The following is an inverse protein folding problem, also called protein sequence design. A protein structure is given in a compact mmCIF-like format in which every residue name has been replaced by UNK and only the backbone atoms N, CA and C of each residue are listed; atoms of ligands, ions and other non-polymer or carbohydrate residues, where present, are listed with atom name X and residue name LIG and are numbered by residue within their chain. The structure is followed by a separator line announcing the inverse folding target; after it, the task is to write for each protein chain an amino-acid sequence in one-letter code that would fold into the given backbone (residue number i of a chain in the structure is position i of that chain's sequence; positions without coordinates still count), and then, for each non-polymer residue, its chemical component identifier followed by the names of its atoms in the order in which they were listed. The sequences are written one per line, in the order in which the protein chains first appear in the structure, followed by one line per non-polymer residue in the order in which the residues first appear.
data_IF_752283607928
#
_entry.id   IF_752283607928
#
_cell.length_a   1.000
_cell.length_b   1.000
_cell.length_c   1.000
_cell.angle_alpha   90.00
_cell.angle_beta   90.00
_cell.angle_gamma   90.00
#
_symmetry.space_group_name_H-M   'P 1'
#
loop_
_entity.id
_entity.type
_entity.pdbx_description
1 polymer ?
#
# COMPACT_ATOMS: atom_id res chain seq x y z
N UNK A 1 48.63 39.28 42.17
CA UNK A 1 48.41 40.91 41.55
C UNK A 1 47.78 40.54 40.36
N UNK A 2 46.00 41.34 39.93
CA UNK A 2 45.67 42.04 40.52
C UNK A 2 44.56 41.53 39.82
N UNK A 3 43.36 41.38 39.82
CA UNK A 3 42.17 42.35 39.67
C UNK A 3 41.52 42.41 38.41
N UNK A 4 40.37 42.25 38.11
CA UNK A 4 38.88 42.98 38.09
C UNK A 4 38.25 43.50 36.99
N UNK A 5 36.90 43.07 36.68
CA UNK A 5 35.81 43.43 36.17
C UNK A 5 35.54 43.76 35.08
N UNK A 6 34.17 43.52 34.50
CA UNK A 6 32.77 44.01 34.57
C UNK A 6 32.19 45.42 33.86
N UNK A 7 31.63 45.19 32.57
CA UNK A 7 30.48 45.62 32.37
C UNK A 7 29.59 44.92 31.35
N UNK A 8 28.27 44.49 31.56
CA UNK A 8 27.23 44.93 31.64
C UNK A 8 26.59 45.48 30.19
N UNK A 9 25.60 45.70 30.18
CA UNK A 9 24.09 44.91 30.38
C UNK A 9 23.31 45.49 29.19
N UNK A 10 22.47 44.79 29.07
CA UNK A 10 20.98 45.41 28.22
C UNK A 10 20.60 44.30 26.60
N UNK A 11 19.63 43.17 26.68
CA UNK A 11 18.11 43.23 27.00
C UNK A 11 17.32 43.84 25.91
N UNK A 12 16.53 43.01 25.15
CA UNK A 12 15.03 43.54 24.92
C UNK A 12 14.66 42.31 24.48
N UNK A 13 13.24 42.04 25.36
CA UNK A 13 12.70 40.98 25.14
C UNK A 13 11.09 41.19 24.02
N UNK A 14 10.34 40.95 22.84
CA UNK A 14 9.12 41.14 22.89
C UNK A 14 8.72 39.78 22.16
N UNK A 15 7.08 38.76 21.94
CA UNK A 15 6.01 38.82 22.81
C UNK A 15 5.37 37.91 22.16
N UNK A 16 5.21 36.84 22.92
CA UNK A 16 3.76 35.71 22.21
C UNK A 16 2.99 36.33 22.50
N UNK A 17 1.98 36.76 22.00
CA UNK A 17 0.28 36.96 21.72
C UNK A 17 -0.83 35.65 21.41
N UNK A 18 -0.93 34.91 22.56
CA UNK A 18 -2.29 33.91 22.47
C UNK A 18 -3.49 34.26 22.25
N UNK A 19 -4.45 34.48 21.57
CA UNK A 19 -6.04 34.81 22.20
C UNK A 19 -7.15 33.19 21.80
N UNK A 20 -7.92 32.42 22.76
CA UNK A 20 -8.64 31.79 22.18
C UNK A 20 -10.13 32.27 22.68
N UNK A 21 -11.31 31.97 21.78
CA UNK A 21 -12.58 32.47 21.97
C UNK A 21 -13.47 33.27 23.02
N UNK A 22 -14.53 33.48 23.44
CA UNK A 22 -15.88 32.59 22.25
C UNK A 22 -16.94 33.49 21.76
N UNK A 23 -18.22 33.13 20.91
CA UNK A 23 -19.26 33.29 20.83
C UNK A 23 -20.09 34.26 19.97
N UNK A 24 -20.99 33.53 19.33
CA UNK A 24 -22.52 34.37 19.04
C UNK A 24 -22.97 36.21 18.68
N UNK A 25 -23.40 36.15 17.44
CA UNK A 25 -24.26 36.64 17.06
C UNK A 25 -25.32 36.38 15.67
N UNK A 26 -25.62 35.98 15.13
CA UNK A 26 -26.67 36.12 13.88
C UNK A 26 -26.66 38.00 13.54
N UNK A 27 -26.80 38.14 12.61
CA UNK A 27 -28.20 38.43 11.73
C UNK A 27 -28.42 38.69 10.33
N UNK A 28 -28.78 38.51 9.08
CA UNK A 28 -28.93 39.00 7.90
C UNK A 28 -28.95 40.26 7.29
N UNK A 29 -28.22 40.68 6.05
CA UNK A 29 -29.14 41.18 4.86
C UNK A 29 -29.02 41.74 4.27
N UNK A 30 -29.13 41.55 2.51
CA UNK A 30 -29.13 42.40 1.54
C UNK A 30 -28.07 41.40 0.74
N UNK A 31 -28.80 40.94 -0.59
CA UNK A 31 -29.95 40.75 -1.73
C UNK A 31 -29.61 41.58 -2.55
N UNK A 32 -30.06 40.92 -3.81
CA UNK A 32 -30.49 41.54 -5.41
C UNK A 32 -29.22 40.77 -6.19
N UNK A 33 -29.28 39.83 -7.31
CA UNK A 33 -30.24 39.30 -7.57
C UNK A 33 -30.03 38.73 -9.24
N UNK A 34 -30.52 38.36 -10.32
CA UNK A 34 -32.30 37.74 -10.01
C UNK A 34 -32.53 36.68 -11.39
N UNK A 35 -32.83 35.23 -10.76
CA UNK A 35 -34.11 35.08 -12.15
C UNK A 35 -33.55 34.55 -13.28
N UNK A 36 -33.59 33.30 -13.61
CA UNK A 36 -34.96 32.42 -12.93
C UNK A 36 -35.26 31.31 -14.34
N UNK A 37 -35.79 30.12 -13.77
CA UNK A 37 -36.86 29.37 -14.45
C UNK A 37 -36.60 28.67 -15.92
N UNK A 38 -36.84 27.57 -15.84
CA UNK A 38 -38.26 26.54 -15.55
C UNK A 38 -37.45 25.36 -15.92
N UNK A 39 -37.74 24.17 -15.41
CA UNK A 39 -39.69 23.74 -15.09
C UNK A 39 -38.64 21.96 -15.68
N UNK A 40 -39.99 21.12 -15.28
CA UNK A 40 -40.41 19.70 -15.30
C UNK A 40 -39.71 18.69 -16.52
N UNK A 41 -39.50 17.59 -16.44
CA UNK A 41 -40.17 16.27 -17.06
C UNK A 41 -39.01 14.87 -16.82
N UNK A 42 -39.75 14.01 -15.84
CA UNK A 42 -39.10 12.35 -16.06
C UNK A 42 -39.78 12.10 -17.50
N UNK A 43 -38.69 11.07 -18.00
CA UNK A 43 -39.94 9.85 -19.03
C UNK A 43 -38.55 8.77 -18.63
N UNK A 44 -38.84 7.48 -17.95
CA UNK A 44 -38.40 6.24 -17.90
C UNK A 44 -37.75 5.78 -19.44
N UNK A 45 -37.11 5.03 -19.91
CA UNK A 45 -37.22 3.62 -21.28
C UNK A 45 -36.62 2.48 -19.65
N UNK A 46 -37.80 1.61 -20.26
CA UNK A 46 -37.55 0.40 -19.61
C UNK A 46 -36.90 -0.27 -20.46
N UNK A 47 -35.61 -1.36 -20.67
CA UNK A 47 -35.49 -2.28 -21.67
C UNK A 47 -35.09 -3.51 -21.02
N UNK A 48 -36.02 -3.98 -20.49
CA UNK A 48 -35.80 -5.38 -20.39
C UNK A 48 -35.43 -6.64 -21.49
N UNK A 49 -34.85 -7.34 -21.62
CA UNK A 49 -34.21 -8.06 -22.90
C UNK A 49 -33.42 -9.11 -22.22
N UNK A 50 -34.24 -10.36 -22.03
CA UNK A 50 -33.50 -11.43 -21.12
C UNK A 50 -32.47 -12.14 -22.56
N UNK A 51 -31.77 -13.15 -21.17
CA UNK A 51 -31.55 -14.09 -21.62
C UNK A 51 -30.75 -14.92 -22.74
N UNK A 52 -29.26 -14.98 -22.65
CA UNK A 52 -28.39 -15.94 -23.46
C UNK A 52 -27.25 -16.91 -22.48
N UNK A 53 -27.59 -17.68 -21.38
CA UNK A 53 -26.81 -18.37 -21.04
C UNK A 53 -25.14 -18.39 -22.14
N UNK A 54 -24.26 -17.96 -21.66
CA UNK A 54 -22.99 -18.25 -22.61
C UNK A 54 -21.92 -18.09 -21.76
N UNK A 55 -21.34 -18.83 -20.74
CA UNK A 55 -20.38 -19.57 -20.04
C UNK A 55 -19.33 -19.32 -21.60
N UNK A 56 -18.99 -17.59 -21.33
CA UNK A 56 -17.45 -17.64 -21.99
C UNK A 56 -16.38 -17.33 -20.81
N UNK A 57 -16.55 -17.79 -19.83
CA UNK A 57 -15.55 -17.22 -18.92
C UNK A 57 -14.43 -18.29 -19.57
N UNK A 58 -13.45 -17.81 -20.61
CA UNK A 58 -12.14 -17.52 -20.75
C UNK A 58 -11.31 -17.94 -19.15
N UNK A 59 -11.48 -19.27 -18.65
CA UNK A 59 -10.87 -18.98 -17.64
C UNK A 59 -10.00 -20.02 -16.95
N UNK A 60 -9.39 -20.10 -18.61
CA UNK A 60 -7.62 -20.93 -18.56
C UNK A 60 -6.45 -19.92 -18.33
N UNK A 61 -7.08 -18.83 -18.35
CA UNK A 61 -5.42 -17.63 -18.33
C UNK A 61 -5.26 -17.26 -17.10
N UNK A 62 -5.92 -17.12 -16.10
CA UNK A 62 -5.84 -16.09 -14.92
C UNK A 62 -5.29 -17.65 -13.97
N UNK A 63 -5.25 -19.02 -14.26
CA UNK A 63 -5.15 -19.88 -13.24
C UNK A 63 -3.58 -20.40 -13.18
N UNK A 64 -3.12 -20.10 -14.30
CA UNK A 64 -1.74 -20.31 -14.68
C UNK A 64 -0.37 -19.68 -13.83
N UNK A 65 -0.85 -17.96 -13.40
CA UNK A 65 -0.19 -17.22 -12.98
C UNK A 65 -0.19 -16.55 -11.18
N UNK A 66 -1.33 -17.40 -11.08
CA UNK A 66 -1.81 -16.98 -9.86
C UNK A 66 -2.80 -17.98 -9.07
N UNK A 67 -2.41 -18.22 -7.54
CA UNK A 67 -2.67 -19.32 -6.57
C UNK A 67 -2.10 -20.66 -6.55
N UNK A 68 -2.45 -21.31 -5.68
CA UNK A 68 -1.07 -22.54 -5.39
C UNK A 68 -1.12 -23.25 -6.50
N UNK A 69 -1.08 -23.25 -7.67
CA UNK A 69 -1.06 -24.04 -9.20
C UNK A 69 0.03 -23.35 -9.67
N UNK A 70 0.39 -21.96 -9.40
CA UNK A 70 1.27 -20.59 -10.18
C UNK A 70 2.94 -21.85 -9.67
N UNK A 71 3.65 -21.05 -11.02
CA UNK A 71 4.91 -21.39 -10.83
C UNK A 71 5.89 -20.84 -10.23
N UNK A 72 7.29 -21.31 -9.15
CA UNK A 72 7.72 -20.61 -8.28
C UNK A 72 8.17 -19.21 -8.79
N UNK A 73 8.37 -18.78 -9.95
CA UNK A 73 9.20 -17.76 -10.24
C UNK A 73 7.77 -16.08 -10.56
N UNK A 74 6.53 -16.97 -10.39
CA UNK A 74 5.47 -16.58 -10.24
C UNK A 74 4.96 -16.02 -8.79
N UNK A 75 5.51 -16.63 -7.70
CA UNK A 75 5.20 -16.45 -6.24
C UNK A 75 6.62 -15.35 -6.04
N UNK A 76 7.39 -15.09 -6.60
CA UNK A 76 8.58 -14.18 -5.52
C UNK A 76 8.61 -12.83 -6.57
N UNK A 77 8.36 -11.97 -5.94
CA UNK A 77 8.31 -10.70 -6.00
C UNK A 77 10.03 -9.72 -5.87
N UNK A 78 10.58 -9.52 -6.58
CA UNK A 78 12.44 -8.97 -6.04
C UNK A 78 11.62 -7.26 -6.33
N UNK A 79 13.15 -6.98 -5.71
CA UNK A 79 13.01 -5.59 -5.03
C UNK A 79 14.52 -4.70 -5.27
N UNK A 80 14.40 -3.42 -5.46
CA UNK A 80 15.99 -2.87 -5.59
C UNK A 80 16.18 -2.89 -4.28
N UNK A 81 17.80 -2.35 -4.52
CA UNK A 81 18.40 -1.98 -2.94
C UNK A 81 17.91 -1.02 -2.77
N UNK A 82 17.53 -0.57 -0.47
CA UNK A 82 16.72 -0.23 -0.13
C UNK A 82 15.71 -0.12 -0.64
N UNK A 83 15.01 -0.43 -1.01
CA UNK A 83 13.86 -0.29 -1.78
C UNK A 83 12.70 -1.05 -1.47
N UNK A 84 11.15 -0.88 -1.11
CA UNK A 84 9.89 -1.76 -0.89
C UNK A 84 8.97 -1.06 -2.02
N UNK A 85 9.00 -0.29 -3.15
CA UNK A 85 8.43 -0.40 -4.05
C UNK A 85 8.16 -1.41 -4.86
N UNK A 86 6.93 -1.75 -5.15
CA UNK A 86 6.40 -2.57 -6.40
C UNK A 86 6.76 -2.61 -7.59
N UNK A 87 7.53 -2.82 -8.36
CA UNK A 87 7.80 -2.92 -9.85
C UNK A 87 6.63 -3.12 -10.57
N UNK A 88 6.42 -2.53 -11.78
CA UNK A 88 4.81 -2.39 -12.77
C UNK A 88 5.29 -3.90 -12.92
N UNK A 89 6.21 -4.75 -13.62
CA UNK A 89 6.68 -5.79 -14.36
C UNK A 89 5.65 -6.90 -13.73
N UNK A 90 5.42 -6.34 -12.18
CA UNK A 90 4.78 -7.54 -11.28
C UNK A 90 3.06 -7.40 -11.47
N UNK A 91 2.86 -6.23 -11.73
CA UNK A 91 1.05 -5.79 -11.73
C UNK A 91 0.52 -7.52 -12.39
N UNK A 92 0.46 -7.61 -13.25
CA UNK A 92 -0.20 -9.07 -13.97
C UNK A 92 -0.06 -10.02 -13.08
N UNK A 93 0.86 -10.44 -12.30
CA UNK A 93 1.17 -11.42 -11.64
C UNK A 93 0.22 -11.50 -10.54
N UNK A 94 0.69 -9.81 -10.02
CA UNK A 94 -0.40 -9.21 -8.48
C UNK A 94 -1.57 -9.45 -8.53
N UNK A 95 -1.99 -9.31 -9.70
CA UNK A 95 -3.19 -8.82 -10.06
C UNK A 95 -3.95 -10.31 -10.56
N UNK A 96 -3.09 -11.57 -11.06
CA UNK A 96 -3.65 -13.09 -10.82
C UNK A 96 -4.11 -13.74 -9.69
N UNK A 97 -3.08 -13.24 -8.94
CA UNK A 97 -3.03 -13.78 -7.41
C UNK A 97 -4.17 -12.83 -6.47
N UNK A 98 -3.91 -11.68 -6.56
CA UNK A 98 -5.56 -11.03 -5.96
C UNK A 98 -6.69 -11.48 -6.49
N UNK A 99 -7.10 -11.62 -7.67
CA UNK A 99 -8.09 -12.26 -8.43
C UNK A 99 -8.44 -13.70 -7.99
N UNK A 100 -7.25 -14.69 -7.82
CA UNK A 100 -7.63 -15.75 -7.61
C UNK A 100 -7.95 -15.72 -6.03
N UNK A 101 -7.23 -14.94 -5.29
CA UNK A 101 -7.98 -14.99 -3.73
C UNK A 101 -9.33 -14.31 -3.73
N UNK A 102 -9.42 -13.37 -4.05
CA UNK A 102 -11.32 -12.50 -4.55
C UNK A 102 -12.15 -13.65 -4.75
N UNK A 103 -11.70 -14.56 -5.64
CA UNK A 103 -12.75 -15.89 -5.73
C UNK A 103 -12.43 -17.18 -5.65
N UNK A 104 -11.35 -17.45 -4.56
CA UNK A 104 -11.14 -18.16 -3.22
C UNK A 104 -11.63 -17.50 -1.77
N UNK A 105 -12.59 -17.53 -1.22
CA UNK A 105 -12.51 -16.96 -0.08
C UNK A 105 -12.02 -17.80 1.29
N UNK A 106 -12.09 -19.16 1.07
CA UNK A 106 -10.77 -20.12 1.88
C UNK A 106 -9.46 -20.16 1.79
N UNK A 107 -9.02 -19.48 0.39
CA UNK A 107 -7.66 -19.38 0.37
C UNK A 107 -6.62 -18.62 1.04
N UNK A 108 -5.95 -18.70 1.50
CA UNK A 108 -5.04 -18.12 2.48
C UNK A 108 -3.48 -18.04 1.95
N UNK A 109 -3.14 -16.88 2.66
CA UNK A 109 -1.42 -16.47 1.79
C UNK A 109 -0.89 -16.03 3.08
N UNK A 110 0.47 -16.34 3.10
CA UNK A 110 1.44 -15.42 3.86
C UNK A 110 2.53 -15.26 2.92
N UNK A 111 2.53 -13.79 3.12
CA UNK A 111 3.65 -12.95 2.45
C UNK A 111 4.98 -12.87 3.22
N UNK A 112 6.13 -13.53 2.37
CA UNK A 112 7.26 -13.53 3.10
C UNK A 112 8.31 -12.58 2.73
N UNK A 113 8.72 -11.28 3.72
CA UNK A 113 9.50 -10.59 2.97
C UNK A 113 11.16 -10.90 3.85
N UNK A 114 12.02 -10.32 3.13
CA UNK A 114 13.32 -10.52 2.88
C UNK A 114 13.96 -9.55 2.70
N UNK A 115 15.35 -9.45 2.81
CA UNK A 115 16.35 -8.85 2.34
C UNK A 115 17.54 -9.16 2.44
N UNK A 116 18.54 -8.34 1.94
CA UNK A 116 19.98 -8.71 1.76
C UNK A 116 20.59 -8.49 3.01
N UNK A 117 22.03 -9.08 3.21
CA UNK A 117 22.87 -8.82 4.21
C UNK A 117 23.28 -7.27 5.12
N UNK A 118 22.97 -6.53 4.33
CA UNK A 118 23.56 -5.22 4.42
C UNK A 118 22.72 -4.15 5.09
N UNK A 119 23.17 -3.53 6.15
CA UNK A 119 22.68 -3.45 7.15
C UNK A 119 22.89 -3.61 8.37
N UNK A 120 21.75 -3.23 9.27
CA UNK A 120 21.01 -4.00 10.75
C UNK A 120 20.50 -5.00 10.50
N UNK A 121 20.55 -6.16 11.39
CA UNK A 121 19.56 -7.20 11.45
C UNK A 121 18.46 -6.83 11.49
N UNK A 122 17.69 -5.58 12.64
CA UNK A 122 16.75 -4.78 12.65
C UNK A 122 16.01 -4.05 11.93
N UNK A 123 17.09 -3.43 11.37
CA UNK A 123 16.83 -2.41 10.03
C UNK A 123 16.12 -3.70 8.25
N UNK A 124 16.86 -4.81 8.06
CA UNK A 124 16.56 -5.45 7.19
C UNK A 124 14.83 -6.45 7.59
N UNK A 125 15.14 -6.72 9.32
CA UNK A 125 13.32 -6.91 9.86
C UNK A 125 12.68 -6.23 8.93
N UNK A 126 12.48 -4.80 9.38
CA UNK A 126 11.86 -3.43 9.37
C UNK A 126 11.51 -3.78 7.41
N UNK A 127 12.71 -3.52 6.79
CA UNK A 127 12.66 -3.23 5.55
C UNK A 127 11.86 -4.26 4.83
N UNK A 128 12.15 -5.74 5.16
CA UNK A 128 11.34 -7.21 4.54
C UNK A 128 9.50 -6.72 5.22
N UNK A 129 9.58 -6.16 5.93
CA UNK A 129 8.22 -5.96 6.35
C UNK A 129 7.62 -5.26 5.91
N UNK A 130 8.08 -3.96 6.00
CA UNK A 130 7.96 -2.95 4.42
C UNK A 130 7.55 -3.45 2.86
N UNK A 131 8.42 -3.91 2.60
CA UNK A 131 7.96 -5.34 1.39
C UNK A 131 6.70 -6.06 1.31
N UNK A 132 6.61 -6.80 2.39
CA UNK A 132 5.44 -7.52 2.57
C UNK A 132 4.28 -6.82 2.68
N UNK A 133 4.30 -5.99 3.47
CA UNK A 133 3.03 -4.86 3.58
C UNK A 133 2.65 -4.30 2.10
N UNK A 134 3.83 -4.06 0.92
CA UNK A 134 3.26 -3.01 -0.37
C UNK A 134 2.71 -4.55 -1.55
N UNK A 135 3.34 -5.72 -0.90
CA UNK A 135 2.73 -6.94 -1.69
C UNK A 135 1.05 -6.66 -1.28
N UNK A 136 0.60 -7.14 -0.15
CA UNK A 136 -0.04 -6.83 0.35
C UNK A 136 -1.19 -6.21 0.10
N UNK A 137 -0.49 -4.96 -0.37
CA UNK A 137 -2.06 -3.79 -0.68
C UNK A 137 -2.12 -4.13 -1.86
N UNK A 138 -1.22 -4.54 -2.55
CA UNK A 138 -1.85 -4.45 -4.17
C UNK A 138 -2.70 -5.43 -4.28
N UNK A 139 -2.61 -6.93 -3.41
CA UNK A 139 -3.49 -7.80 -3.47
C UNK A 139 -4.92 -7.20 -3.28
N UNK A 140 -4.81 -6.15 -2.20
CA UNK A 140 -6.11 -6.03 -1.74
C UNK A 140 -6.70 -5.05 -2.38
N UNK A 141 -6.45 -4.49 -3.34
CA UNK A 141 -6.54 -3.33 -4.50
C UNK A 141 -6.88 -4.62 -5.56
N UNK A 142 -6.53 -5.67 -5.83
CA UNK A 142 -6.53 -6.39 -6.94
C UNK A 142 -7.82 -7.38 -6.61
N UNK A 143 -8.87 -6.93 -4.79
CA UNK A 143 -9.61 -8.11 -4.72
C UNK A 143 -9.91 -9.16 -3.88
N UNK A 144 -8.42 -9.24 -2.98
CA UNK A 144 -8.22 -10.40 -1.74
C UNK A 144 -8.66 -9.20 -0.61
N UNK A 145 -8.87 -10.50 0.23
CA UNK A 145 -9.57 -9.74 1.40
C UNK A 145 -8.44 -9.85 2.16
N UNK A 146 -8.49 -9.14 3.18
CA UNK A 146 -7.83 -9.04 4.30
C UNK A 146 -7.12 -10.14 5.44
N UNK A 147 -8.67 -10.73 5.63
CA UNK A 147 -8.06 -12.06 6.57
C UNK A 147 -7.73 -13.38 5.76
N UNK A 148 -7.34 -13.26 4.41
CA UNK A 148 -7.05 -13.97 3.39
C UNK A 148 -4.90 -14.15 3.59
N UNK A 149 -4.44 -12.84 4.28
CA UNK A 149 -3.03 -12.13 3.79
C UNK A 149 -2.62 -12.27 5.05
N UNK A 150 -1.69 -13.23 5.46
CA UNK A 150 -0.71 -13.21 6.61
C UNK A 150 0.82 -12.26 5.97
N UNK A 151 0.62 -11.12 6.87
CA UNK A 151 2.95 -10.50 6.59
C UNK A 151 3.88 -11.60 7.50
N UNK A 152 4.65 -11.97 7.38
CA UNK A 152 6.38 -12.04 8.01
C UNK A 152 7.59 -11.47 7.79
N UNK A 153 8.31 -11.02 8.08
CA UNK A 153 9.01 -10.46 7.71
C UNK A 153 10.49 -11.24 8.42
N UNK A 154 11.09 -11.92 7.30
CA UNK A 154 12.58 -12.75 7.90
C UNK A 154 13.58 -11.74 7.64
N UNK A 155 13.64 -10.65 7.02
CA UNK A 155 15.17 -9.60 7.15
C UNK A 155 15.74 -9.98 6.09
N UNK A 156 17.17 -10.42 6.83
CA UNK A 156 18.41 -11.40 5.90
C UNK A 156 18.37 -12.56 6.43
N UNK A 157 18.01 -13.30 7.88
CA UNK A 157 17.89 -14.19 8.45
C UNK A 157 17.42 -15.88 7.53
N UNK A 158 16.82 -15.69 6.47
CA UNK A 158 16.75 -16.53 5.48
C UNK A 158 16.77 -16.31 3.85
N UNK A 159 18.34 -15.95 3.49
CA UNK A 159 19.12 -16.19 2.36
C UNK A 159 18.38 -17.04 1.12
N UNK A 160 17.53 -16.56 -0.06
CA UNK A 160 17.73 -17.49 -0.89
C UNK A 160 19.05 -18.08 -1.80
N UNK A 161 19.80 -17.04 -1.93
CA UNK A 161 21.12 -17.20 -2.15
C UNK A 161 22.51 -16.93 -1.05
N UNK A 162 23.56 -17.80 -0.54
CA UNK A 162 24.50 -17.42 0.10
C UNK A 162 25.33 -16.43 -0.59
N UNK A 163 26.08 -15.14 -0.32
CA UNK A 163 26.75 -14.58 -0.91
C UNK A 163 26.73 -13.06 -0.53
N UNK A 164 28.19 -12.70 -0.58
CA UNK A 164 28.45 -10.87 -0.94
C UNK A 164 28.37 -10.51 -1.69
N UNK A 165 27.81 -10.41 -2.73
CA UNK A 165 27.83 -9.80 -4.00
C UNK A 165 26.67 -9.70 -4.47
N UNK A 166 26.74 -8.67 -5.60
CA UNK A 166 24.86 -7.99 -6.44
C UNK A 166 24.31 -9.28 -6.88
N UNK A 167 24.40 -10.05 -7.61
CA UNK A 167 24.43 -11.29 -7.71
C UNK A 167 23.23 -11.96 -6.83
N UNK A 168 23.92 -12.24 -5.67
CA UNK A 168 23.26 -13.16 -4.43
C UNK A 168 22.13 -11.58 -3.82
N UNK A 169 22.74 -10.44 -3.23
CA UNK A 169 21.61 -9.66 -3.01
C UNK A 169 20.68 -9.21 -3.97
N UNK A 170 20.41 -9.17 -5.15
CA UNK A 170 19.52 -9.13 -6.04
C UNK A 170 18.55 -10.29 -5.49
N UNK A 171 18.56 -11.21 -5.78
CA UNK A 171 17.98 -12.64 -5.58
C UNK A 171 17.15 -13.16 -3.98
N UNK A 172 18.09 -11.77 -2.73
CA UNK A 172 17.80 -12.04 -1.28
C UNK A 172 16.69 -11.09 -1.07
N UNK A 173 16.67 -10.09 -1.99
CA UNK A 173 15.96 -8.78 -2.04
C UNK A 173 14.68 -9.49 -2.73
N UNK A 174 13.66 -9.66 -1.89
CA UNK A 174 12.55 -10.85 -2.37
C UNK A 174 11.73 -10.33 -1.17
N UNK A 175 9.98 -11.13 -2.26
CA UNK A 175 8.71 -11.07 -1.09
C UNK A 175 8.41 -12.64 -1.60
N UNK A 176 7.83 -13.13 -0.98
CA UNK A 176 7.73 -14.90 -1.57
C UNK A 176 5.89 -14.75 -1.17
N UNK A 177 4.84 -15.12 -2.14
CA UNK A 177 3.94 -15.96 -1.50
C UNK A 177 3.60 -17.19 -0.94
N UNK A 178 3.63 -17.25 -0.52
CA UNK A 178 2.91 -18.98 0.24
C UNK A 178 1.42 -18.97 0.62
N UNK A 179 1.39 -19.75 -0.57
CA UNK A 179 -0.13 -20.50 -0.08
C UNK A 179 -0.06 -21.53 1.10
N UNK A 180 -1.33 -21.88 1.76
CA UNK A 180 -1.88 -22.78 2.56
C UNK A 180 -0.78 -23.59 3.38
N UNK A 181 -0.54 -23.31 4.51
CA UNK A 181 0.53 -24.09 5.58
C UNK A 181 -0.22 -23.60 6.47
#
# INVERSE_FOLDING_TARGET
MTKFKTVAALLIVTLVTACSGPSKSTIDEGAAGAAGAVGAASSGVSAGGTGAGGAMGSATGGSALGGPGASQENRIIYFGYDDFAVKPEYDVILQAHGKYLSANPAARVRLEGHADERGSREYNIGLGEKRAQSVRNVLLLQGAVSDQIATVSFGEERPAVIGSDEEAWSLNRRVEIVYGQ
#
